data_IF_338154826088
#
_entry.id   IF_338154826088
#
_cell.length_a   1.000
_cell.length_b   1.000
_cell.length_c   1.000
_cell.angle_alpha   90.00
_cell.angle_beta   90.00
_cell.angle_gamma   90.00
#
_symmetry.space_group_name_H-M   'P 1'
#
loop_
_entity.id
_entity.type
_entity.pdbx_description
1 polymer ?
#
# COMPACT_ATOMS: atom_id res chain seq x y z
N UNK A 1 27.52 -10.91 24.30
CA UNK A 1 26.43 -10.39 23.56
C UNK A 1 25.89 -9.39 24.10
N UNK A 2 25.30 -8.23 22.94
CA UNK A 2 24.55 -7.60 23.02
C UNK A 2 23.52 -7.39 22.61
N UNK A 3 22.46 -7.42 23.94
CA UNK A 3 21.13 -8.01 23.86
C UNK A 3 19.87 -7.27 22.64
N UNK A 4 20.09 -8.53 21.74
CA UNK A 4 18.53 -7.91 20.62
C UNK A 4 17.17 -7.11 20.87
N UNK A 5 17.08 -6.74 22.31
CA UNK A 5 15.64 -6.10 22.64
C UNK A 5 14.96 -6.74 23.94
N UNK A 6 14.11 -6.52 24.11
CA UNK A 6 13.48 -6.48 25.34
C UNK A 6 13.32 -7.65 25.81
N UNK A 7 13.09 -8.56 27.02
CA UNK A 7 12.14 -9.82 27.13
C UNK A 7 10.80 -9.48 26.97
N UNK A 8 9.96 -11.00 26.72
CA UNK A 8 8.82 -10.60 26.81
C UNK A 8 7.88 -10.04 28.44
N UNK A 9 8.43 -10.78 29.05
CA UNK A 9 8.57 -10.08 30.82
C UNK A 9 8.78 -8.61 30.77
N UNK A 10 9.87 -8.28 30.51
CA UNK A 10 10.05 -6.88 30.21
C UNK A 10 9.11 -6.36 29.64
N UNK A 11 8.50 -6.28 28.08
CA UNK A 11 7.29 -5.68 27.63
C UNK A 11 6.20 -5.96 28.26
N UNK A 12 5.85 -7.27 29.03
CA UNK A 12 3.99 -6.96 29.75
C UNK A 12 4.55 -6.17 30.94
N UNK A 13 5.69 -6.20 31.62
CA UNK A 13 5.54 -4.98 32.47
C UNK A 13 5.63 -3.37 32.74
N UNK A 14 5.50 -3.05 31.35
CA UNK A 14 6.54 -2.13 30.88
C UNK A 14 5.01 -1.18 30.98
N UNK A 15 5.00 0.54 31.08
CA UNK A 15 4.29 1.50 31.01
C UNK A 15 4.19 1.31 29.68
N UNK A 16 2.72 1.21 29.20
CA UNK A 16 2.09 1.48 27.88
C UNK A 16 2.33 2.48 26.53
N UNK A 17 3.02 3.43 27.57
CA UNK A 17 3.32 4.89 26.75
C UNK A 17 4.79 4.48 26.46
N UNK A 18 5.61 3.95 26.74
CA UNK A 18 6.83 3.34 27.20
C UNK A 18 6.96 2.52 25.79
N UNK A 19 6.05 1.52 26.32
CA UNK A 19 6.02 0.46 25.30
C UNK A 19 5.88 1.23 23.54
N UNK A 20 4.41 2.03 23.09
CA UNK A 20 4.54 2.35 22.16
C UNK A 20 5.85 3.73 21.79
N UNK A 21 6.68 4.10 22.71
CA UNK A 21 7.29 5.29 22.41
C UNK A 21 8.57 3.89 21.70
N UNK A 22 8.66 3.11 22.60
CA UNK A 22 9.97 2.11 21.99
C UNK A 22 9.53 1.64 20.37
N UNK A 23 8.27 1.21 20.62
CA UNK A 23 7.42 0.21 19.27
C UNK A 23 8.04 0.96 18.26
N UNK A 24 7.56 2.59 18.08
CA UNK A 24 7.34 3.68 17.19
C UNK A 24 8.92 3.72 16.50
N UNK A 25 10.03 3.97 17.79
CA UNK A 25 11.22 4.40 17.63
C UNK A 25 11.67 2.81 16.45
N UNK A 26 11.89 2.04 16.80
CA UNK A 26 12.37 0.64 16.53
C UNK A 26 11.83 0.19 15.11
N UNK A 27 10.34 1.13 14.96
CA UNK A 27 9.63 0.17 13.47
C UNK A 27 9.88 1.45 12.51
N UNK A 28 9.63 2.80 12.65
CA UNK A 28 9.96 3.78 11.41
C UNK A 28 11.01 4.83 12.00
N UNK A 29 11.60 4.71 13.29
CA UNK A 29 12.83 5.67 13.31
C UNK A 29 14.02 5.56 13.25
N UNK A 30 14.16 4.14 13.70
CA UNK A 30 15.57 3.56 13.63
C UNK A 30 16.11 3.37 12.07
N UNK A 31 17.36 3.58 12.42
CA UNK A 31 18.01 3.34 10.41
C UNK A 31 17.88 1.40 9.83
N UNK A 32 17.92 1.27 10.69
CA UNK A 32 18.12 -0.04 10.75
C UNK A 32 16.70 -1.43 10.66
N UNK A 33 15.41 -0.45 10.89
CA UNK A 33 14.36 -0.80 10.59
C UNK A 33 14.00 -1.29 9.27
N UNK A 34 12.55 -2.52 10.02
CA UNK A 34 12.49 -3.19 8.15
C UNK A 34 11.67 -2.15 7.54
N UNK A 35 10.88 -1.22 8.13
CA UNK A 35 10.09 -0.47 7.25
C UNK A 35 11.23 0.59 6.49
N UNK A 36 12.14 1.12 7.20
CA UNK A 36 13.22 2.23 6.45
C UNK A 36 14.00 1.29 5.58
N UNK A 37 14.26 0.24 5.31
CA UNK A 37 15.30 -0.49 4.74
C UNK A 37 14.46 -0.90 3.48
N UNK A 38 13.00 -1.26 3.53
CA UNK A 38 11.80 -1.10 2.55
C UNK A 38 11.53 -0.17 1.76
N UNK A 39 11.37 1.09 2.49
CA UNK A 39 11.42 2.33 1.93
C UNK A 39 12.37 2.69 1.02
N UNK A 40 14.02 2.34 1.36
CA UNK A 40 15.80 2.39 0.66
C UNK A 40 15.55 2.09 -0.45
N UNK A 41 15.38 0.50 -0.42
CA UNK A 41 15.26 -0.37 -1.55
C UNK A 41 13.77 0.08 -2.75
N UNK A 42 12.74 0.41 -2.44
CA UNK A 42 11.61 0.96 -2.57
C UNK A 42 12.30 2.40 -3.37
N UNK A 43 13.04 3.15 -3.46
CA UNK A 43 13.76 4.28 -4.09
C UNK A 43 14.87 4.19 -4.94
N UNK A 44 15.67 2.71 -4.34
CA UNK A 44 16.24 2.27 -5.47
C UNK A 44 16.15 1.63 -6.99
N UNK A 45 15.20 0.71 -6.77
CA UNK A 45 14.14 0.19 -7.68
C UNK A 45 13.39 1.20 -8.20
N UNK A 46 12.95 1.89 -7.75
CA UNK A 46 11.70 3.29 -8.22
C UNK A 46 12.89 3.78 -9.29
N UNK A 47 14.62 4.47 -8.50
CA UNK A 47 15.51 5.18 -9.60
C UNK A 47 16.13 4.17 -10.39
N UNK A 48 16.07 2.69 -10.42
CA UNK A 48 16.71 1.54 -11.37
C UNK A 48 15.80 1.37 -12.79
N UNK A 49 14.21 1.78 -12.34
CA UNK A 49 12.74 1.62 -13.48
C UNK A 49 13.32 2.87 -13.68
N UNK A 50 13.08 3.99 -13.72
CA UNK A 50 13.26 5.67 -14.04
C UNK A 50 14.19 5.97 -15.08
N UNK A 51 15.30 5.28 -14.64
CA UNK A 51 16.82 5.18 -15.80
C UNK A 51 16.53 4.46 -16.72
N UNK A 52 15.66 3.21 -17.11
CA UNK A 52 15.27 2.22 -17.48
C UNK A 52 15.77 2.33 -19.38
N UNK A 53 16.06 2.49 -20.13
CA UNK A 53 16.07 2.54 -21.93
C UNK A 53 14.22 2.62 -21.64
N UNK A 54 13.51 1.43 -21.74
CA UNK A 54 12.67 1.21 -22.15
C UNK A 54 11.13 2.26 -21.48
N UNK A 55 11.40 3.52 -20.59
CA UNK A 55 11.29 4.12 -19.62
C UNK A 55 10.30 5.26 -20.72
N UNK A 56 8.71 5.50 -20.88
CA UNK A 56 7.94 6.76 -21.21
C UNK A 56 7.89 7.81 -20.55
N UNK A 57 7.43 8.68 -21.18
CA UNK A 57 7.19 10.12 -20.24
C UNK A 57 5.93 9.94 -19.32
N UNK A 58 4.92 9.42 -20.01
CA UNK A 58 3.68 8.77 -19.59
C UNK A 58 3.90 8.05 -18.56
N UNK A 59 4.52 7.06 -17.96
CA UNK A 59 4.89 6.16 -17.21
C UNK A 59 5.22 6.39 -16.17
N UNK A 60 6.60 7.45 -16.32
CA UNK A 60 7.52 7.99 -15.31
C UNK A 60 6.43 9.06 -14.66
N UNK A 61 5.32 9.58 -15.40
CA UNK A 61 4.64 10.55 -14.34
C UNK A 61 3.54 9.43 -13.84
N UNK A 62 3.28 8.76 -13.72
CA UNK A 62 2.25 7.98 -13.13
C UNK A 62 2.72 6.86 -11.76
N UNK A 63 4.22 6.85 -11.84
CA UNK A 63 5.08 5.19 -11.19
C UNK A 63 5.35 6.32 -10.10
N UNK A 64 5.24 5.43 -9.32
CA UNK A 64 5.58 6.49 -6.97
C UNK A 64 6.31 5.25 -7.06
N UNK A 65 7.71 5.53 -5.86
CA UNK A 65 8.24 5.21 -4.81
C UNK A 65 7.08 3.94 -3.89
N UNK A 66 6.51 4.33 -3.59
CA UNK A 66 5.45 3.40 -3.05
C UNK A 66 4.97 1.82 -3.56
N UNK A 67 5.17 2.15 -4.93
CA UNK A 67 4.31 0.95 -5.83
C UNK A 67 4.92 -0.41 -5.42
N UNK A 68 6.62 0.12 -5.26
CA UNK A 68 7.86 -0.73 -5.14
C UNK A 68 7.95 -1.24 -3.67
N UNK A 69 7.13 -0.61 -2.88
CA UNK A 69 7.09 -0.91 -1.36
C UNK A 69 6.81 -2.30 -1.14
N UNK A 70 7.14 -3.49 -0.09
CA UNK A 70 6.87 -4.61 0.47
C UNK A 70 5.56 -4.73 1.62
N UNK A 71 6.24 -3.97 2.67
CA UNK A 71 5.60 -3.74 3.97
C UNK A 71 4.36 -2.36 3.43
N UNK A 72 3.42 -2.88 2.87
CA UNK A 72 2.06 -2.24 2.77
C UNK A 72 1.69 -2.03 4.15
N UNK A 73 1.76 -0.47 4.39
CA UNK A 73 0.56 0.68 5.49
C UNK A 73 -0.70 0.23 5.06
N UNK A 74 -1.48 -1.30 4.71
CA UNK A 74 -2.66 -0.98 4.77
C UNK A 74 -3.11 -0.71 5.53
N UNK A 75 -3.72 0.80 6.23
CA UNK A 75 -4.74 0.68 6.93
C UNK A 75 -5.54 0.00 7.24
N UNK A 76 -5.27 -1.27 8.00
CA UNK A 76 -6.34 -2.23 8.86
C UNK A 76 -7.24 -1.20 9.20
N UNK A 77 -7.68 -0.50 10.05
CA UNK A 77 -8.49 0.48 10.17
C UNK A 77 -8.72 1.77 8.86
N UNK A 78 -9.78 1.30 7.71
CA UNK A 78 -9.97 2.37 7.08
C UNK A 78 -11.26 2.90 7.91
N UNK A 79 -11.28 4.06 7.26
CA UNK A 79 -12.54 5.61 8.15
C UNK A 79 -13.79 4.82 7.18
N UNK A 80 -14.99 5.16 7.73
CA UNK A 80 -16.09 4.71 7.32
C UNK A 80 -16.10 4.99 5.35
N UNK A 81 -16.01 6.41 5.34
CA UNK A 81 -15.92 7.54 4.19
C UNK A 81 -14.76 6.53 3.24
N UNK A 82 -13.75 6.12 3.69
CA UNK A 82 -12.93 5.41 2.89
C UNK A 82 -13.11 3.97 2.37
N UNK A 83 -14.40 3.44 3.33
CA UNK A 83 -14.47 2.16 3.07
C UNK A 83 -15.97 2.21 2.37
N UNK A 84 -16.81 2.83 2.27
CA UNK A 84 -18.10 3.43 0.82
C UNK A 84 -17.18 3.97 0.19
N UNK A 85 -16.01 4.74 -0.32
CA UNK A 85 -15.26 4.99 -1.79
C UNK A 85 -15.10 4.19 -1.89
N UNK A 86 -14.55 3.01 -1.57
CA UNK A 86 -13.84 1.36 -1.84
C UNK A 86 -15.16 0.41 -2.76
N UNK A 87 -16.36 0.50 -1.73
CA UNK A 87 -17.31 -0.12 -2.11
C UNK A 87 -17.98 0.33 -3.63
N UNK A 88 -18.26 1.56 -3.81
CA UNK A 88 -17.95 2.33 -4.74
C UNK A 88 -17.26 1.87 -5.66
N UNK A 89 -16.05 1.99 -5.65
CA UNK A 89 -15.62 1.76 -7.10
C UNK A 89 -15.53 -0.10 -7.31
N UNK A 90 -15.57 -0.64 -6.11
CA UNK A 90 -15.85 -2.07 -6.28
C UNK A 90 -17.42 -2.39 -7.07
N UNK A 91 -18.44 -1.54 -7.26
CA UNK A 91 -19.57 -1.77 -7.93
C UNK A 91 -19.23 -1.31 -9.38
N UNK A 92 -18.36 0.24 -9.39
CA UNK A 92 -18.48 0.27 -10.97
C UNK A 92 -17.56 -0.40 -11.38
N UNK A 93 -16.78 -1.35 -11.09
CA UNK A 93 -15.46 -2.05 -11.41
C UNK A 93 -16.30 -3.19 -11.60
N UNK A 94 -17.53 -3.91 -10.92
CA UNK A 94 -18.39 -4.36 -11.24
C UNK A 94 -19.79 -4.62 -12.25
N UNK A 95 -20.08 -3.44 -12.27
CA UNK A 95 -20.75 -2.95 -13.66
C UNK A 95 -20.03 -2.61 -14.83
N UNK A 96 -19.38 -2.39 -14.86
CA UNK A 96 -18.23 -2.31 -16.09
C UNK A 96 -17.73 -3.94 -16.24
N UNK A 97 -17.71 -4.60 -15.70
CA UNK A 97 -17.60 -6.55 -15.64
C UNK A 97 -18.42 -7.01 -16.57
N UNK A 98 -19.67 -6.56 -15.82
CA UNK A 98 -20.87 -7.22 -16.41
C UNK A 98 -21.36 -6.78 -17.55
N UNK A 99 -21.29 -5.49 -17.86
CA UNK A 99 -21.23 -5.31 -19.68
C UNK A 99 -20.24 -5.27 -20.29
N UNK A 100 -18.79 -6.02 -20.00
CA UNK A 100 -18.20 -6.39 -20.70
C UNK A 100 -18.49 -7.79 -21.05
N UNK A 101 -19.50 -9.01 -20.26
CA UNK A 101 -20.03 -10.03 -20.59
C UNK A 101 -21.51 -9.88 -21.82
N UNK A 102 -21.78 -8.92 -21.66
CA UNK A 102 -23.01 -8.70 -23.04
C UNK A 102 -22.41 -8.86 -24.40
N UNK A 103 -22.60 -9.09 -25.19
CA UNK A 103 -23.26 -9.06 -26.64
C UNK A 103 -23.16 -7.45 -26.87
N UNK A 104 -22.27 -6.43 -27.59
CA UNK A 104 -22.68 -5.18 -27.75
C UNK A 104 -23.93 -4.91 -28.45
N UNK A 105 -24.77 -5.65 -29.25
CA UNK A 105 -25.47 -5.64 -30.04
C UNK A 105 -27.02 -5.84 -29.04
N UNK A 106 -27.06 -6.15 -27.87
CA UNK A 106 -27.61 -6.67 -27.12
C UNK A 106 -27.90 -5.05 -26.69
N UNK A 107 -26.70 -4.31 -25.73
CA UNK A 107 -26.51 -3.07 -24.95
C UNK A 107 -26.93 -2.34 -25.81
N UNK A 108 -27.00 -2.32 -27.14
CA UNK A 108 -27.50 -0.89 -27.77
C UNK A 108 -28.42 -0.74 -28.08
N UNK A 109 -29.79 -2.46 -28.34
CA UNK A 109 -31.03 -2.54 -28.27
C UNK A 109 -31.56 -1.74 -26.76
N UNK A 110 -31.01 -2.10 -25.43
CA UNK A 110 -31.32 -1.71 -24.27
C UNK A 110 -31.24 -0.14 -24.06
N UNK A 111 -30.36 0.45 -24.86
CA UNK A 111 -30.17 1.96 -24.85
C UNK A 111 -30.92 3.07 -25.95
N UNK A 112 -31.79 1.77 -26.67
CA UNK A 112 -32.49 2.92 -27.93
C UNK A 112 -33.86 2.57 -27.55
N UNK A 113 -34.21 1.72 -26.11
CA UNK A 113 -36.00 1.65 -25.69
C UNK A 113 -35.96 2.99 -24.50
#
# INVERSE_FOLDING_TARGET
MMRSGLSKDEMDNMPITLFWKLYIFDTYLEPQSPAFHDMQNAMLQYSMYMTSQGMTRETARKLKPSQFQLIREEKLFKTKEELEELARKKEEERKAAMLNMFDTSLLEKLRSG
#
